data_IF_857678914206
#
_entry.id   IF_857678914206
#
_cell.length_a   1.000
_cell.length_b   1.000
_cell.length_c   1.000
_cell.angle_alpha   90.00
_cell.angle_beta   90.00
_cell.angle_gamma   90.00
#
_symmetry.space_group_name_H-M   'P 1'
#
loop_
_entity.id
_entity.type
_entity.pdbx_description
1 polymer ?
#
# COMPACT_ATOMS: atom_id res chain seq x y z
N UNK A 1 -69.34 57.40 -4.70
CA UNK A 1 -68.81 57.43 -5.94
C UNK A 1 -67.07 57.45 -5.59
N UNK A 2 -66.22 56.65 -5.41
CA UNK A 2 -64.78 56.50 -5.70
C UNK A 2 -64.13 55.19 -5.86
N UNK A 3 -63.32 55.13 -7.18
CA UNK A 3 -62.89 54.17 -7.67
C UNK A 3 -61.55 53.38 -6.89
N UNK A 4 -61.77 51.84 -7.10
CA UNK A 4 -60.56 51.40 -6.73
C UNK A 4 -59.41 51.25 -7.58
N UNK A 5 -58.54 52.03 -6.92
CA UNK A 5 -57.15 51.56 -7.66
C UNK A 5 -56.54 50.27 -7.24
N UNK A 6 -56.20 49.95 -8.67
CA UNK A 6 -55.55 48.42 -8.83
C UNK A 6 -54.07 48.70 -8.92
N UNK A 7 -53.50 47.68 -8.20
CA UNK A 7 -51.93 47.49 -7.87
C UNK A 7 -50.63 46.99 -8.91
N UNK A 8 -49.50 47.71 -8.52
CA UNK A 8 -48.38 46.85 -8.80
C UNK A 8 -47.34 47.13 -8.20
N UNK A 9 -46.83 45.81 -7.34
CA UNK A 9 -46.13 45.65 -6.42
C UNK A 9 -45.21 45.07 -7.03
N UNK A 10 -43.99 45.29 -7.54
CA UNK A 10 -42.90 44.31 -7.99
C UNK A 10 -42.49 43.57 -7.05
N UNK A 11 -42.45 42.30 -7.13
CA UNK A 11 -42.01 41.34 -6.60
C UNK A 11 -40.65 40.85 -7.39
N UNK A 12 -39.45 41.57 -6.89
CA UNK A 12 -38.28 41.19 -7.03
C UNK A 12 -37.76 39.23 -6.17
N UNK A 13 -37.91 38.40 -7.27
CA UNK A 13 -37.82 37.14 -6.51
C UNK A 13 -36.32 37.15 -6.45
N UNK A 14 -35.21 37.48 -5.66
CA UNK A 14 -34.12 36.67 -5.79
C UNK A 14 -33.77 35.12 -5.69
N UNK A 15 -32.93 35.17 -7.13
CA UNK A 15 -32.65 33.29 -7.07
C UNK A 15 -31.45 32.96 -6.80
N UNK A 16 -31.84 32.34 -5.44
CA UNK A 16 -30.42 31.92 -4.35
C UNK A 16 -30.05 30.68 -5.59
N UNK A 17 -29.56 30.95 -6.04
CA UNK A 17 -28.43 29.39 -6.72
C UNK A 17 -27.29 28.92 -5.86
N UNK A 18 -27.96 28.17 -4.95
CA UNK A 18 -26.88 27.25 -3.87
C UNK A 18 -26.31 25.97 -5.17
N UNK A 19 -24.98 26.22 -5.57
CA UNK A 19 -24.24 25.60 -6.33
C UNK A 19 -23.82 24.52 -5.21
N UNK A 20 -24.33 24.04 -5.20
CA UNK A 20 -24.00 22.65 -3.98
C UNK A 20 -22.74 21.83 -4.33
N UNK A 21 -21.85 21.87 -3.75
CA UNK A 21 -20.62 21.42 -4.21
C UNK A 21 -20.55 20.17 -3.73
N UNK A 22 -21.15 19.59 -4.75
CA UNK A 22 -20.94 18.02 -5.17
C UNK A 22 -19.40 17.70 -4.73
N UNK A 23 -18.88 17.37 -3.42
CA UNK A 23 -17.96 16.70 -3.16
C UNK A 23 -18.32 15.23 -2.95
N UNK A 24 -18.11 14.42 -4.08
CA UNK A 24 -18.29 12.76 -4.19
C UNK A 24 -17.15 12.31 -2.85
N UNK A 25 -18.35 12.63 -1.99
CA UNK A 25 -17.52 12.19 -0.44
C UNK A 25 -17.01 10.44 -0.92
N UNK A 26 -15.49 10.25 -1.08
CA UNK A 26 -14.89 8.81 -1.80
C UNK A 26 -14.71 8.42 -0.04
N UNK A 27 -15.21 8.89 1.04
CA UNK A 27 -15.49 8.31 1.99
C UNK A 27 -16.51 7.50 2.13
N UNK A 28 -17.59 8.52 2.03
CA UNK A 28 -19.26 7.96 2.25
C UNK A 28 -19.24 6.63 1.16
N UNK A 29 -18.44 6.84 0.08
CA UNK A 29 -18.40 5.58 -1.62
C UNK A 29 -17.88 4.36 -0.48
N UNK A 30 -16.43 4.72 0.07
CA UNK A 30 -15.66 3.48 0.57
C UNK A 30 -16.57 3.23 2.09
N UNK A 31 -17.32 4.05 3.01
CA UNK A 31 -17.74 3.57 4.23
C UNK A 31 -19.07 2.48 3.36
N UNK A 32 -19.31 2.68 2.85
CA UNK A 32 -20.62 2.28 2.10
C UNK A 32 -20.31 0.18 1.59
N UNK A 33 -19.04 0.62 0.99
CA UNK A 33 -18.57 -0.63 -0.18
C UNK A 33 -17.70 -1.46 1.36
N UNK A 34 -17.11 -0.85 2.14
CA UNK A 34 -16.96 -1.13 3.30
C UNK A 34 -17.31 -2.05 4.57
N UNK A 35 -19.26 -1.63 4.85
CA UNK A 35 -19.74 -2.37 5.17
C UNK A 35 -20.48 -3.59 5.13
N UNK A 36 -20.18 -3.77 3.64
CA UNK A 36 -20.60 -5.08 3.06
C UNK A 36 -19.59 -6.22 3.31
N UNK A 37 -18.27 -5.83 3.57
CA UNK A 37 -17.16 -6.69 4.06
C UNK A 37 -17.68 -6.85 5.47
N UNK A 38 -17.18 -8.16 6.18
CA UNK A 38 -17.61 -8.35 7.68
C UNK A 38 -16.48 -8.13 8.28
N UNK A 39 -16.42 -7.08 8.88
CA UNK A 39 -15.04 -7.03 9.30
C UNK A 39 -14.63 -5.18 8.86
N UNK A 40 -13.50 -4.17 9.57
CA UNK A 40 -12.68 -3.14 9.99
C UNK A 40 -12.17 -3.53 8.47
N UNK A 41 -11.98 -2.78 7.65
CA UNK A 41 -11.07 -2.53 6.60
C UNK A 41 -9.71 -2.57 6.87
N UNK A 42 -8.74 -3.62 6.31
CA UNK A 42 -7.55 -4.04 6.67
C UNK A 42 -6.48 -2.56 5.74
N UNK A 43 -5.92 -1.64 6.65
CA UNK A 43 -5.25 -0.53 5.80
C UNK A 43 -3.78 -0.91 5.61
N UNK A 44 -3.17 -0.97 4.57
CA UNK A 44 -1.74 -1.17 4.52
C UNK A 44 -1.16 0.56 4.19
N UNK A 45 0.17 0.83 4.47
CA UNK A 45 1.02 1.24 3.66
C UNK A 45 2.00 1.02 2.82
N UNK A 46 2.17 1.80 1.96
CA UNK A 46 3.85 1.47 1.37
C UNK A 46 4.76 1.95 2.38
N UNK A 47 5.98 1.05 2.66
CA UNK A 47 7.10 1.65 2.92
C UNK A 47 8.14 1.38 2.55
N UNK A 48 9.00 2.66 2.43
CA UNK A 48 10.04 2.96 1.92
C UNK A 48 11.45 2.25 2.76
N UNK A 49 12.63 1.04 2.67
CA UNK A 49 13.40 0.56 3.51
C UNK A 49 14.51 1.19 2.87
N UNK A 50 15.01 2.30 2.41
CA UNK A 50 15.95 3.02 2.13
C UNK A 50 17.17 3.56 2.76
N UNK A 51 16.60 4.47 4.19
CA UNK A 51 17.02 5.05 4.64
C UNK A 51 18.12 4.51 5.92
N UNK A 52 19.90 4.95 5.58
CA UNK A 52 20.52 4.46 5.89
C UNK A 52 21.42 3.68 5.01
N UNK A 53 21.06 3.72 3.80
CA UNK A 53 21.82 3.56 2.42
C UNK A 53 22.53 4.71 1.95
N UNK A 54 23.56 4.15 2.03
CA UNK A 54 25.30 5.00 1.28
C UNK A 54 24.65 5.69 -0.45
N UNK A 55 23.59 4.89 -0.60
CA UNK A 55 23.27 5.71 -1.64
C UNK A 55 21.80 6.68 -1.82
N UNK A 56 21.16 6.63 -0.05
CA UNK A 56 20.51 7.58 0.08
C UNK A 56 20.61 8.70 0.79
N UNK A 57 20.04 10.19 0.78
CA UNK A 57 20.20 10.74 1.47
C UNK A 57 20.05 10.59 3.16
N UNK A 58 21.19 11.07 3.54
CA UNK A 58 21.16 11.02 5.64
C UNK A 58 19.90 11.49 6.22
N UNK A 59 19.00 10.99 6.76
CA UNK A 59 18.00 11.73 7.75
C UNK A 59 18.22 10.72 9.05
N UNK A 60 19.07 10.69 9.39
CA UNK A 60 19.61 10.70 11.00
C UNK A 60 19.15 9.09 11.62
N UNK A 61 18.60 8.09 10.68
CA UNK A 61 18.47 7.01 11.32
C UNK A 61 18.59 5.70 10.20
N UNK A 62 18.69 4.56 10.42
CA UNK A 62 18.54 3.35 9.36
C UNK A 62 17.68 2.54 9.32
N UNK A 63 17.09 2.44 8.45
CA UNK A 63 15.98 1.10 8.56
C UNK A 63 16.48 -0.63 8.66
N UNK A 64 18.04 -0.39 9.32
CA UNK A 64 18.41 -1.56 9.70
C UNK A 64 18.60 -1.66 11.35
N UNK A 65 18.13 -0.45 11.73
CA UNK A 65 18.44 -0.55 13.10
C UNK A 65 17.13 -0.81 13.78
N UNK A 66 16.74 -2.01 14.37
CA UNK A 66 15.82 -2.43 14.98
C UNK A 66 15.17 -1.72 15.94
N UNK A 67 15.80 -0.56 16.85
CA UNK A 67 14.26 0.26 17.72
C UNK A 67 14.04 1.56 16.61
N UNK A 68 14.80 1.50 15.66
CA UNK A 68 13.99 2.23 14.54
C UNK A 68 12.85 1.55 14.17
N UNK A 69 12.62 -0.25 14.13
CA UNK A 69 11.64 -0.41 13.03
C UNK A 69 10.46 -1.04 14.14
N UNK A 70 10.71 -0.98 15.10
CA UNK A 70 9.92 -0.99 16.83
C UNK A 70 9.29 -0.18 16.99
N UNK A 71 9.65 1.25 16.25
CA UNK A 71 9.13 2.68 16.75
C UNK A 71 8.50 2.98 15.48
N UNK A 72 8.73 2.47 14.79
CA UNK A 72 7.78 2.64 13.08
C UNK A 72 6.53 2.01 13.25
N UNK A 73 6.31 0.64 13.68
CA UNK A 73 5.43 -0.81 13.93
C UNK A 73 4.41 0.01 14.89
N UNK A 74 5.03 0.58 15.76
CA UNK A 74 4.44 0.65 16.99
C UNK A 74 3.39 2.37 16.68
N UNK A 75 4.01 3.33 16.04
CA UNK A 75 3.54 4.44 15.42
C UNK A 75 2.10 4.26 13.97
N UNK A 76 2.60 3.21 13.46
CA UNK A 76 1.65 2.18 11.79
C UNK A 76 0.77 2.14 12.94
N UNK A 77 0.61 1.26 13.75
CA UNK A 77 -0.57 0.63 14.70
C UNK A 77 -1.49 1.27 15.24
N UNK A 78 -0.54 2.64 15.78
CA UNK A 78 -1.65 3.82 16.66
C UNK A 78 -2.45 4.78 15.52
N UNK A 79 -1.69 4.09 14.54
CA UNK A 79 -2.31 5.01 13.28
C UNK A 79 -4.00 4.38 12.64
N UNK A 80 -3.53 2.83 12.92
CA UNK A 80 -4.86 2.22 13.04
C UNK A 80 -4.51 1.29 11.07
N UNK A 81 -2.98 1.39 10.74
CA UNK A 81 -2.22 0.72 10.19
C UNK A 81 -2.06 -0.78 10.05
N UNK A 82 -2.31 -1.63 9.48
CA UNK A 82 -2.53 -2.83 9.69
C UNK A 82 -1.31 -3.38 9.25
N UNK A 83 -0.58 -3.54 7.80
CA UNK A 83 0.57 -3.39 8.11
C UNK A 83 1.31 -2.95 7.02
N UNK A 84 2.72 -3.40 6.15
CA UNK A 84 3.16 -2.25 5.46
C UNK A 84 3.58 -3.41 4.09
N UNK A 85 3.39 -2.59 2.57
CA UNK A 85 4.22 -2.91 1.45
C UNK A 85 4.69 -2.23 1.17
N UNK A 86 6.11 -3.04 1.17
CA UNK A 86 7.91 -2.56 1.30
C UNK A 86 8.27 -2.97 0.08
N UNK A 87 8.49 -1.88 -0.24
CA UNK A 87 9.06 -1.78 -1.22
C UNK A 87 10.49 -3.05 -1.50
N UNK A 88 10.53 -3.29 -2.19
CA UNK A 88 11.23 -3.99 -2.52
C UNK A 88 12.40 -5.40 -3.76
N UNK A 89 13.38 -5.24 -4.16
CA UNK A 89 14.01 -5.77 -5.46
C UNK A 89 14.85 -6.64 -5.47
N UNK A 90 14.51 -7.53 -4.46
CA UNK A 90 15.46 -9.04 -4.58
C UNK A 90 17.02 -8.54 -4.53
N UNK A 91 17.37 -9.44 -5.30
CA UNK A 91 19.18 -9.44 -4.83
C UNK A 91 19.76 -8.22 -5.71
N UNK A 92 18.58 -7.73 -6.65
CA UNK A 92 19.37 -6.54 -6.89
C UNK A 92 19.83 -5.19 -5.74
N UNK A 93 19.16 -5.02 -4.81
CA UNK A 93 19.46 -4.38 -3.87
C UNK A 93 19.49 -4.83 -2.29
N UNK A 94 20.78 -5.60 -2.11
CA UNK A 94 21.38 -6.59 -0.69
C UNK A 94 20.76 -4.99 0.45
N UNK A 95 20.72 -4.24 0.59
CA UNK A 95 20.80 -3.19 1.49
C UNK A 95 19.44 -3.44 1.85
N UNK A 96 18.16 -3.34 1.14
CA UNK A 96 16.69 -2.97 1.47
C UNK A 96 16.15 -4.60 1.43
N UNK A 97 16.81 -5.43 0.60
CA UNK A 97 16.51 -6.91 0.89
C UNK A 97 16.40 -7.06 2.44
N UNK A 98 17.95 -6.93 3.02
CA UNK A 98 18.27 -7.01 4.16
C UNK A 98 16.94 -6.44 5.51
N UNK A 99 16.88 -5.09 4.98
CA UNK A 99 15.82 -4.17 5.90
C UNK A 99 14.38 -5.24 6.07
N UNK A 100 14.11 -5.18 4.88
CA UNK A 100 12.91 -6.34 4.77
C UNK A 100 12.70 -8.15 5.44
N UNK A 101 14.24 -8.56 5.61
CA UNK A 101 14.15 -9.75 6.60
C UNK A 101 14.44 -9.04 7.75
N UNK A 102 15.09 -8.11 8.37
CA UNK A 102 14.74 -7.63 9.67
C UNK A 102 13.34 -6.82 9.96
N UNK A 103 12.70 -6.14 9.31
CA UNK A 103 11.62 -5.09 9.82
C UNK A 103 10.12 -6.54 9.29
N UNK A 104 10.57 -7.99 8.81
CA UNK A 104 9.41 -8.95 8.87
C UNK A 104 9.66 -9.55 10.05
N UNK A 105 10.92 -9.95 10.70
CA UNK A 105 10.92 -10.45 12.05
C UNK A 105 10.66 -10.01 13.27
N UNK A 106 10.68 -8.59 13.06
CA UNK A 106 10.53 -7.30 14.17
C UNK A 106 8.62 -7.34 14.23
N UNK A 107 8.21 -7.14 12.55
CA UNK A 107 6.90 -7.61 12.58
C UNK A 107 6.25 -8.59 12.97
N UNK A 108 6.55 -9.65 13.48
CA UNK A 108 6.28 -11.03 13.81
C UNK A 108 6.31 -10.97 15.28
N UNK A 109 7.31 -10.26 16.32
CA UNK A 109 7.55 -9.81 17.55
C UNK A 109 6.29 -9.01 18.05
N UNK A 110 5.64 -8.13 17.09
CA UNK A 110 5.01 -6.78 17.30
C UNK A 110 3.73 -6.76 17.22
N UNK A 111 3.19 -8.67 16.25
CA UNK A 111 1.68 -8.81 16.53
C UNK A 111 1.43 -7.70 14.51
N UNK A 112 2.35 -7.71 13.98
CA UNK A 112 2.07 -6.74 12.53
C UNK A 112 2.06 -7.46 11.85
N UNK A 113 2.05 -7.01 10.60
CA UNK A 113 2.03 -7.56 8.73
C UNK A 113 2.66 -7.05 7.63
N UNK A 114 2.81 -7.61 7.10
CA UNK A 114 4.12 -7.15 5.81
C UNK A 114 4.20 -8.14 4.50
N UNK A 115 4.23 -7.23 3.55
CA UNK A 115 3.93 -8.23 2.04
C UNK A 115 5.08 -7.17 1.39
N UNK A 116 6.07 -7.74 0.59
CA UNK A 116 6.80 -7.56 -0.40
C UNK A 116 5.58 -6.87 -1.39
N UNK A 117 6.20 -5.54 -1.82
CA UNK A 117 6.20 -4.52 -3.07
C UNK A 117 7.56 -4.70 -4.11
N UNK A 118 7.06 -5.88 -4.96
CA UNK A 118 8.13 -6.29 -6.06
C UNK A 118 8.45 -4.68 -6.92
N UNK A 119 9.40 -4.12 -7.08
CA UNK A 119 9.48 -3.18 -7.87
C UNK A 119 10.26 -3.69 -9.30
N UNK A 120 10.00 -3.93 -10.45
CA UNK A 120 10.30 -3.94 -11.56
C UNK A 120 11.91 -3.70 -11.85
N UNK A 121 12.71 -3.91 -12.81
CA UNK A 121 13.92 -3.38 -13.13
C UNK A 121 13.45 -2.09 -14.01
N UNK A 122 14.37 -1.22 -13.58
CA UNK A 122 13.86 0.19 -14.39
C UNK A 122 13.98 -0.13 -16.00
N UNK A 123 15.01 -0.15 -16.08
CA UNK A 123 15.58 -1.16 -18.22
C UNK A 123 14.74 -2.58 -18.38
N UNK A 124 14.47 -2.08 -19.88
CA UNK A 124 13.94 -3.23 -20.42
C UNK A 124 14.71 -3.75 -21.15
N UNK A 125 15.06 -5.05 -20.44
CA UNK A 125 16.49 -6.00 -20.66
C UNK A 125 15.39 -7.01 -22.01
N UNK A 126 14.62 -7.13 -21.83
CA UNK A 126 13.94 -8.35 -22.36
C UNK A 126 13.93 -9.80 -21.30
N UNK A 127 14.29 -9.61 -20.45
CA UNK A 127 14.44 -10.44 -19.30
C UNK A 127 13.46 -10.62 -18.01
N UNK A 128 12.01 -9.55 -17.90
CA UNK A 128 11.80 -9.00 -16.74
C UNK A 128 10.71 -10.32 -16.23
N UNK A 129 10.34 -11.49 -17.44
CA UNK A 129 9.21 -12.24 -16.57
C UNK A 129 10.33 -13.05 -15.88
N UNK A 130 11.86 -13.35 -16.71
CA UNK A 130 12.60 -14.26 -15.65
C UNK A 130 12.90 -14.00 -14.60
N UNK A 131 13.15 -12.57 -14.49
CA UNK A 131 13.58 -11.28 -13.35
C UNK A 131 12.46 -11.45 -12.08
N UNK A 132 11.40 -11.70 -12.61
CA UNK A 132 10.14 -11.58 -11.60
C UNK A 132 10.18 -13.26 -11.22
N UNK A 133 9.91 -14.39 -11.64
CA UNK A 133 10.56 -15.60 -11.60
C UNK A 133 11.43 -16.24 -10.56
N UNK A 134 12.90 -15.68 -10.55
CA UNK A 134 13.61 -15.36 -10.03
C UNK A 134 13.65 -14.85 -8.51
N UNK A 135 13.02 -13.82 -8.41
CA UNK A 135 12.47 -12.58 -7.24
C UNK A 135 11.37 -13.38 -6.62
N UNK A 136 10.62 -14.22 -7.10
CA UNK A 136 9.40 -14.60 -6.14
C UNK A 136 10.07 -16.25 -5.98
N UNK A 137 10.87 -17.19 -6.83
CA UNK A 137 11.23 -18.18 -6.26
C UNK A 137 12.12 -17.53 -4.71
N UNK A 138 12.99 -17.14 -4.75
CA UNK A 138 13.47 -16.01 -3.40
C UNK A 138 13.11 -15.78 -2.43
N UNK A 139 11.89 -14.20 -2.90
CA UNK A 139 10.77 -14.92 -1.80
C UNK A 139 10.08 -15.87 -1.20
N UNK A 140 9.59 -16.78 -2.19
CA UNK A 140 9.11 -18.16 -1.84
C UNK A 140 9.91 -18.43 -0.33
N UNK A 141 11.33 -18.97 -0.85
CA UNK A 141 12.30 -19.56 -0.28
C UNK A 141 12.93 -19.32 1.02
N UNK A 142 12.63 -17.61 1.39
CA UNK A 142 13.18 -16.68 2.39
C UNK A 142 12.05 -16.30 3.33
N UNK A 143 11.06 -15.83 3.29
CA UNK A 143 10.08 -14.94 3.73
C UNK A 143 8.47 -15.47 3.94
N UNK A 144 7.98 -16.48 2.53
CA UNK A 144 6.80 -16.66 2.66
C UNK A 144 6.90 -18.31 2.96
N UNK A 145 7.87 -19.11 2.51
CA UNK A 145 7.93 -20.57 2.83
C UNK A 145 7.74 -21.08 4.34
N UNK A 146 7.15 -22.60 4.72
CA UNK A 146 7.04 -23.14 5.75
C UNK A 146 8.53 -22.35 6.85
N UNK A 147 9.34 -22.65 6.44
CA UNK A 147 10.92 -22.12 7.13
C UNK A 147 11.22 -20.69 7.09
N UNK A 148 10.53 -20.10 6.55
CA UNK A 148 11.19 -18.47 6.14
C UNK A 148 10.84 -17.99 7.60
N UNK A 149 11.68 -17.20 8.61
CA UNK A 149 11.72 -16.74 9.82
C UNK A 149 11.11 -15.53 10.08
N UNK A 150 10.04 -15.34 10.58
CA UNK A 150 9.03 -14.31 10.72
C UNK A 150 8.06 -14.36 9.76
N UNK A 151 7.72 -15.76 9.64
CA UNK A 151 6.66 -16.01 8.20
C UNK A 151 5.26 -15.70 8.74
N UNK A 152 4.94 -15.80 9.52
CA UNK A 152 3.48 -15.69 10.68
C UNK A 152 3.14 -14.08 10.54
N UNK A 153 3.93 -13.16 10.28
CA UNK A 153 3.99 -11.86 9.85
C UNK A 153 3.72 -11.55 8.26
N UNK A 154 3.52 -12.90 7.27
CA UNK A 154 3.60 -11.97 6.17
C UNK A 154 2.05 -12.28 5.68
N UNK A 155 1.94 -11.55 4.95
CA UNK A 155 0.50 -10.94 4.95
C UNK A 155 0.14 -12.07 3.86
N UNK A 156 -1.30 -12.83 4.26
CA UNK A 156 -1.92 -13.25 3.43
C UNK A 156 -3.46 -12.98 3.33
N UNK A 157 -3.93 -13.44 1.90
CA UNK A 157 -5.26 -12.84 1.87
C UNK A 157 -5.93 -14.24 1.45
N UNK A 158 -6.86 -14.73 1.92
CA UNK A 158 -7.82 -16.23 2.06
C UNK A 158 -6.89 -17.54 1.93
N UNK A 159 -5.73 -16.77 3.00
CA UNK A 159 -4.27 -17.85 3.32
C UNK A 159 -3.49 -18.54 2.44
N UNK A 160 -3.41 -17.30 1.16
CA UNK A 160 -2.28 -17.43 -0.06
C UNK A 160 -1.22 -16.07 0.47
N UNK A 161 0.04 -15.92 0.16
CA UNK A 161 0.45 -14.77 1.15
C UNK A 161 0.23 -13.89 -0.85
N UNK A 162 0.41 -12.49 -0.16
CA UNK A 162 0.21 -11.50 -1.11
C UNK A 162 1.52 -10.78 -1.56
N UNK A 163 2.10 -10.44 -3.15
CA UNK A 163 2.78 -10.02 -3.30
C UNK A 163 2.30 -8.83 -4.24
N UNK A 164 2.49 -7.46 -3.73
CA UNK A 164 2.24 -6.23 -4.73
C UNK A 164 3.15 -5.57 -5.38
N UNK A 165 2.65 -5.66 -6.67
CA UNK A 165 3.62 -5.23 -8.08
C UNK A 165 3.67 -3.75 -8.25
N UNK A 166 4.71 -3.07 -8.27
CA UNK A 166 4.93 -1.82 -8.70
C UNK A 166 5.89 -1.93 -9.96
N UNK A 167 4.59 -1.96 -11.62
CA UNK A 167 5.13 -2.15 -12.62
C UNK A 167 6.22 -1.11 -13.01
N UNK A 168 7.19 -1.35 -13.89
CA UNK A 168 7.94 -0.64 -14.81
C UNK A 168 7.82 -0.49 -16.41
N UNK A 169 8.96 -0.75 -16.94
CA UNK A 169 9.03 -0.81 -18.66
C UNK A 169 9.16 -2.27 -19.18
N UNK A 170 9.55 -3.39 -18.28
CA UNK A 170 10.29 -4.80 -18.35
C UNK A 170 8.89 -5.26 -19.37
N UNK A 171 7.95 -5.20 -19.19
CA UNK A 171 7.18 -5.87 -20.53
C UNK A 171 6.96 -7.68 -20.00
N UNK A 172 7.02 -7.64 -18.48
CA UNK A 172 6.77 -8.76 -17.83
C UNK A 172 5.35 -9.88 -17.97
N UNK A 173 5.63 -10.96 -18.51
CA UNK A 173 4.81 -11.48 -18.82
C UNK A 173 3.77 -12.30 -17.63
N UNK A 174 2.85 -11.32 -17.33
CA UNK A 174 2.11 -11.54 -15.69
C UNK A 174 1.06 -12.94 -15.83
N UNK A 175 0.86 -13.63 -17.15
CA UNK A 175 0.63 -14.78 -17.25
C UNK A 175 0.94 -15.79 -17.32
N UNK A 176 2.20 -15.78 -17.51
CA UNK A 176 3.15 -16.75 -17.55
C UNK A 176 3.79 -16.82 -15.84
N UNK A 177 3.58 -15.92 -15.28
CA UNK A 177 4.25 -15.48 -13.96
C UNK A 177 2.72 -16.51 -12.93
N UNK A 178 1.62 -16.22 -13.22
CA UNK A 178 1.21 -16.38 -12.86
C UNK A 178 0.55 -17.94 -12.57
N UNK A 179 0.76 -18.41 -14.01
CA UNK A 179 0.81 -20.17 -14.14
C UNK A 179 2.23 -21.00 -13.19
N UNK A 180 3.36 -20.06 -12.85
CA UNK A 180 4.42 -20.85 -12.39
C UNK A 180 4.42 -20.51 -10.51
N UNK A 181 3.65 -19.79 -10.60
CA UNK A 181 3.56 -19.46 -8.89
C UNK A 181 2.20 -19.54 -8.12
N UNK A 182 1.42 -19.96 -8.66
CA UNK A 182 -0.16 -20.19 -7.84
C UNK A 182 -0.29 -21.65 -7.84
#
# INVERSE_FOLDING_TARGET
MRLKTMKFAALGTALLLVVGCSRNNVHRSLDASIHQIDGSPKVLADYQPWFGDKQHISVGYSTQDPETLRRQIRQAKNMGIYGFAVDWYGDRQPFLDRSYALLQQIAAENNFHVALMYDETEEDTGHATDDALQAFDKAYRQYIGPGAPGREAYLTYNGRPVIFIFPKRGHTDWDQVRQMVN
#
